data_IF_188845889325
#
_entry.id   IF_188845889325
#
_cell.length_a   1.000
_cell.length_b   1.000
_cell.length_c   1.000
_cell.angle_alpha   90.00
_cell.angle_beta   90.00
_cell.angle_gamma   90.00
#
_symmetry.space_group_name_H-M   'P 1'
#
loop_
_entity.id
_entity.type
_entity.pdbx_description
1 polymer ?
#
# COMPACT_ATOMS: atom_id res chain seq x y z
N UNK A 1 -14.09 13.72 11.95
CA UNK A 1 -12.95 13.50 11.11
C UNK A 1 -11.29 14.26 11.05
N UNK A 2 -10.32 13.88 11.08
CA UNK A 2 -9.33 14.19 11.34
C UNK A 2 -8.74 15.22 9.83
N UNK A 3 -8.16 16.71 9.96
CA UNK A 3 -7.65 17.18 8.70
C UNK A 3 -6.75 16.09 7.79
N UNK A 4 -6.81 16.36 6.54
CA UNK A 4 -6.14 15.73 5.51
C UNK A 4 -4.61 15.92 5.34
N UNK A 5 -4.23 17.06 5.99
CA UNK A 5 -2.69 17.50 6.56
C UNK A 5 -2.21 16.75 7.48
N UNK A 6 -3.07 16.64 8.43
CA UNK A 6 -2.84 15.76 9.90
C UNK A 6 -2.60 14.16 9.54
N UNK A 7 -3.38 14.04 8.40
CA UNK A 7 -3.27 12.19 7.69
C UNK A 7 -1.86 12.09 6.86
N UNK A 8 -1.96 13.35 6.12
CA UNK A 8 -0.02 13.34 5.35
C UNK A 8 0.97 13.40 5.99
N UNK A 9 0.37 14.24 7.21
CA UNK A 9 1.99 13.84 7.81
C UNK A 9 2.01 12.29 8.75
N UNK A 10 1.00 11.99 9.19
CA UNK A 10 1.08 10.37 9.53
C UNK A 10 1.48 9.29 8.55
N UNK A 11 1.20 9.60 7.32
CA UNK A 11 1.48 8.85 6.49
C UNK A 11 2.77 9.31 5.87
N UNK A 12 3.11 10.31 6.43
CA UNK A 12 4.62 10.16 5.80
C UNK A 12 5.56 9.62 6.55
N UNK A 13 4.97 8.88 7.97
CA UNK A 13 6.44 8.48 8.86
C UNK A 13 6.15 6.62 8.80
N UNK A 14 5.12 6.27 7.44
CA UNK A 14 5.15 5.02 7.67
C UNK A 14 6.06 4.75 6.26
N UNK A 15 6.76 3.37 6.67
CA UNK A 15 8.07 3.27 6.31
C UNK A 15 7.50 1.85 5.47
N UNK A 16 7.83 1.62 4.14
CA UNK A 16 7.38 0.61 3.36
C UNK A 16 9.10 0.04 2.96
N UNK A 17 8.78 -1.85 2.90
CA UNK A 17 9.61 -2.25 2.76
C UNK A 17 9.51 -3.11 1.73
N UNK A 18 9.83 -3.60 0.33
CA UNK A 18 10.24 -5.04 -0.03
C UNK A 18 9.99 -6.01 0.38
N UNK A 19 9.00 -7.20 0.11
CA UNK A 19 8.27 -8.18 0.96
C UNK A 19 7.87 -8.01 2.13
N UNK A 20 6.98 -6.94 3.22
CA UNK A 20 6.47 -6.45 3.61
C UNK A 20 4.98 -6.81 3.32
N UNK A 21 4.19 -7.35 4.31
CA UNK A 21 3.07 -7.86 4.07
C UNK A 21 1.78 -6.40 4.13
N UNK A 22 0.61 -6.85 3.01
CA UNK A 22 -0.33 -6.06 3.23
C UNK A 22 -1.61 -6.43 3.34
N UNK A 23 -2.36 -6.07 3.99
CA UNK A 23 -4.16 -6.53 4.62
C UNK A 23 -4.56 -5.74 4.34
N UNK A 24 -6.09 -5.78 2.80
CA UNK A 24 -6.52 -5.22 2.74
C UNK A 24 -7.93 -5.37 3.47
N UNK A 25 -8.82 -4.90 4.31
CA UNK A 25 -9.71 -4.94 5.05
C UNK A 25 -10.76 -5.27 4.72
N UNK A 26 -11.28 -4.19 3.37
CA UNK A 26 -12.55 -4.60 2.80
C UNK A 26 -12.71 -5.77 2.02
N UNK A 27 -11.23 -5.94 1.19
CA UNK A 27 -12.13 -7.17 0.42
C UNK A 27 -11.17 -8.52 1.01
N UNK A 28 -10.50 -8.38 2.48
CA UNK A 28 -10.18 -9.76 3.08
C UNK A 28 -8.82 -10.13 2.22
N UNK A 29 -8.12 -9.41 1.62
CA UNK A 29 -6.89 -9.75 0.52
C UNK A 29 -5.78 -9.77 1.21
N UNK A 30 -4.69 -10.84 1.03
CA UNK A 30 -3.37 -10.59 1.57
C UNK A 30 -2.61 -10.68 0.69
N UNK A 31 -1.30 -9.48 0.66
CA UNK A 31 -0.63 -9.47 -0.63
C UNK A 31 0.58 -9.01 0.50
N UNK A 32 1.86 -8.77 -0.60
CA UNK A 32 2.92 -8.71 -0.33
C UNK A 32 3.55 -7.51 -1.05
N UNK A 33 4.43 -6.69 -0.72
CA UNK A 33 4.85 -5.70 -1.52
C UNK A 33 5.84 -6.02 -2.51
N UNK A 34 5.78 -6.29 -3.70
CA UNK A 34 7.08 -7.06 -4.86
C UNK A 34 8.49 -5.80 -4.77
N UNK A 35 7.62 -4.70 -5.18
CA UNK A 35 8.43 -3.55 -5.89
C UNK A 35 8.19 -2.35 -5.70
N UNK A 36 8.65 -1.54 -6.19
CA UNK A 36 8.51 -0.18 -5.85
C UNK A 36 9.39 0.76 -7.07
N UNK A 37 8.49 1.49 -8.20
CA UNK A 37 8.94 1.97 -9.15
C UNK A 37 9.16 3.32 -8.92
N UNK A 38 10.07 3.90 -9.35
CA UNK A 38 9.72 5.85 -9.76
C UNK A 38 9.37 5.92 -11.10
N UNK A 39 7.90 6.65 -10.68
CA UNK A 39 7.69 7.04 -11.98
C UNK A 39 7.57 8.58 -12.57
N UNK A 40 7.54 9.44 -13.75
CA UNK A 40 7.66 10.55 -13.88
C UNK A 40 6.03 11.24 -14.17
N UNK A 41 5.16 11.74 -13.60
CA UNK A 41 3.91 12.13 -13.96
C UNK A 41 3.88 13.39 -15.07
N UNK A 42 3.28 13.85 -15.61
CA UNK A 42 2.65 14.93 -16.11
C UNK A 42 3.15 16.69 -15.85
N UNK A 43 3.52 16.75 -14.74
CA UNK A 43 3.80 17.60 -14.04
C UNK A 43 5.14 17.61 -13.90
N UNK A 44 5.81 16.42 -14.12
CA UNK A 44 7.38 16.00 -13.95
C UNK A 44 7.67 15.71 -12.16
N UNK A 45 6.82 15.71 -11.48
CA UNK A 45 7.05 15.08 -10.21
C UNK A 45 7.67 13.92 -10.16
N UNK A 46 8.22 13.70 -9.53
CA UNK A 46 8.53 11.64 -8.86
C UNK A 46 7.82 11.42 -7.97
N UNK A 47 7.24 10.41 -8.49
CA UNK A 47 6.23 9.91 -7.86
C UNK A 47 6.80 8.15 -7.69
N UNK A 48 5.82 7.45 -6.72
CA UNK A 48 6.86 6.07 -6.47
C UNK A 48 4.97 5.34 -6.69
N UNK A 49 5.54 4.58 -7.03
CA UNK A 49 4.32 3.06 -7.36
C UNK A 49 4.88 2.03 -6.96
N UNK A 50 3.80 1.05 -6.04
CA UNK A 50 4.11 0.23 -5.34
C UNK A 50 3.41 -0.75 -6.42
N UNK A 51 3.99 -1.81 -6.61
CA UNK A 51 3.28 -3.46 -6.64
C UNK A 51 3.14 -4.32 -6.12
N UNK A 52 1.65 -4.57 -5.93
CA UNK A 52 1.60 -5.62 -4.72
C UNK A 52 0.96 -6.58 -5.54
N UNK A 53 1.35 -8.03 -4.93
CA UNK A 53 1.24 -9.22 -5.12
C UNK A 53 0.35 -9.70 -4.34
N UNK A 54 -1.02 -10.23 -4.34
CA UNK A 54 -2.24 -10.55 -3.83
C UNK A 54 -1.86 -12.18 -4.13
N UNK A 55 -1.59 -12.85 -2.71
CA UNK A 55 -1.51 -14.64 -2.61
C UNK A 55 -2.85 -15.09 -2.30
N UNK A 56 -3.57 -14.13 -1.34
CA UNK A 56 -5.14 -14.73 -0.98
C UNK A 56 -6.08 -13.86 -1.05
N UNK A 57 -7.42 -13.60 -1.74
CA UNK A 57 -8.21 -13.08 -2.28
C UNK A 57 -9.62 -13.90 -1.83
N UNK A 58 -10.73 -13.43 -1.30
CA UNK A 58 -12.22 -13.96 -1.25
C UNK A 58 -12.58 -14.35 -1.83
N UNK A 59 -12.83 -14.90 -2.51
CA UNK A 59 -14.09 -15.69 -3.24
C UNK A 59 -14.87 -14.91 -3.39
N UNK A 60 -15.51 -13.99 -3.40
CA UNK A 60 -16.05 -12.72 -3.62
C UNK A 60 -15.40 -11.49 -4.45
N UNK A 61 -13.92 -11.61 -4.39
CA UNK A 61 -13.06 -10.70 -4.65
C UNK A 61 -11.88 -10.90 -5.27
N UNK A 62 -12.13 -12.28 -6.53
CA UNK A 62 -11.08 -12.71 -7.25
C UNK A 62 -11.00 -11.54 -8.56
N UNK A 63 -9.84 -11.43 -8.76
CA UNK A 63 -9.10 -10.61 -9.83
C UNK A 63 -8.11 -11.97 -11.01
N UNK A 64 -8.75 -11.08 -12.35
CA UNK A 64 -8.10 -11.82 -13.12
C UNK A 64 -6.33 -12.06 -12.81
N UNK A 65 -6.10 -11.23 -12.31
CA UNK A 65 -4.80 -10.77 -11.79
C UNK A 65 -4.40 -10.41 -10.66
N UNK A 66 -3.42 -11.07 -10.50
CA UNK A 66 -2.84 -10.64 -8.82
C UNK A 66 -2.06 -9.45 -8.65
N UNK A 67 -2.22 -8.74 -9.05
CA UNK A 67 -1.16 -7.55 -8.84
C UNK A 67 -1.61 -6.46 -9.07
N UNK A 68 -1.27 -5.50 -8.33
CA UNK A 68 -2.08 -3.85 -8.40
C UNK A 68 -0.55 -3.33 -7.87
N UNK A 69 -1.01 -2.27 -8.68
CA UNK A 69 -0.29 -0.93 -8.81
C UNK A 69 -0.82 -0.04 -7.71
N UNK A 70 -0.26 0.86 -6.99
CA UNK A 70 -1.03 1.80 -6.54
C UNK A 70 0.39 2.85 -5.93
N UNK A 71 -0.20 4.11 -6.32
CA UNK A 71 0.90 4.88 -5.68
C UNK A 71 1.21 5.32 -3.72
N UNK A 72 2.72 5.01 -3.45
CA UNK A 72 2.90 5.04 -2.65
C UNK A 72 2.43 6.21 -1.45
N UNK A 73 1.88 7.54 -1.99
CA UNK A 73 1.32 7.96 -1.10
C UNK A 73 -0.06 7.94 -0.77
N UNK A 74 -0.73 7.31 -1.66
CA UNK A 74 -2.19 6.67 -1.85
C UNK A 74 -2.27 4.99 -0.45
N UNK A 75 -0.87 4.65 -1.07
CA UNK A 75 -0.94 3.17 0.12
C UNK A 75 -0.71 3.49 1.56
N UNK A 76 0.13 4.40 1.60
CA UNK A 76 0.32 5.28 2.96
C UNK A 76 -0.73 5.40 3.67
N UNK A 77 -1.53 6.70 3.13
CA UNK A 77 -2.84 6.99 3.76
C UNK A 77 -3.88 5.73 3.81
N UNK A 78 -3.37 4.72 3.08
CA UNK A 78 -4.96 4.10 3.56
C UNK A 78 -4.42 3.39 4.64
N UNK A 79 -3.29 3.28 4.75
CA UNK A 79 -2.95 2.72 6.35
C UNK A 79 -3.06 3.37 7.34
N UNK A 80 -2.78 4.69 7.05
CA UNK A 80 -3.07 5.61 8.50
C UNK A 80 -4.82 5.36 8.29
N UNK A 81 -5.82 5.45 7.14
CA UNK A 81 -6.99 5.40 7.61
C UNK A 81 -7.40 4.35 8.24
N UNK A 82 -6.91 3.17 7.84
CA UNK A 82 -7.00 1.61 8.46
C UNK A 82 -7.93 0.62 7.62
N UNK A 83 -8.07 1.44 6.15
CA UNK A 83 -8.53 0.30 5.12
C UNK A 83 -7.64 -0.39 5.00
N UNK A 84 -6.37 -0.43 4.67
CA UNK A 84 -5.00 -1.16 4.77
C UNK A 84 -3.96 -1.37 5.59
N UNK A 85 -3.99 -2.68 6.11
CA UNK A 85 -3.14 -3.16 7.49
C UNK A 85 -1.83 -3.36 6.77
N UNK A 86 -0.40 -2.71 7.33
CA UNK A 86 0.79 -3.66 7.13
C UNK A 86 1.75 -4.08 8.10
N UNK A 87 2.50 -5.32 7.83
CA UNK A 87 2.76 -6.24 8.58
C UNK A 87 3.98 -6.15 8.29
N UNK A 88 5.00 -5.59 8.60
CA UNK A 88 6.52 -5.07 8.54
C UNK A 88 6.97 -7.30 9.03
N UNK A 89 8.18 -7.25 7.90
CA UNK A 89 8.18 -8.73 8.12
C UNK A 89 9.90 -8.18 8.93
N UNK A 90 10.28 -6.92 8.90
CA UNK A 90 11.44 -6.78 9.70
C UNK A 90 11.07 -6.05 11.26
N UNK A 91 9.89 -6.05 11.04
CA UNK A 91 9.34 -5.88 12.48
C UNK A 91 9.91 -6.35 14.03
N UNK A 92 10.47 -6.03 14.96
CA UNK A 92 10.88 -6.17 16.50
C UNK A 92 12.50 -6.96 16.12
N UNK A 93 12.69 -6.47 15.04
CA UNK A 93 14.64 -6.87 15.40
C UNK A 93 15.28 -5.80 16.17
#
# INVERSE_FOLDING_TARGET
>A
MRPIEELREEASHVILHVGDMIYDVRTKSRGFLRSRERKIDILEDDIYVWTIFWFSQSEDYQQYNNLDFIEEEGLKLSIVIGTMELHSINQGE
#
